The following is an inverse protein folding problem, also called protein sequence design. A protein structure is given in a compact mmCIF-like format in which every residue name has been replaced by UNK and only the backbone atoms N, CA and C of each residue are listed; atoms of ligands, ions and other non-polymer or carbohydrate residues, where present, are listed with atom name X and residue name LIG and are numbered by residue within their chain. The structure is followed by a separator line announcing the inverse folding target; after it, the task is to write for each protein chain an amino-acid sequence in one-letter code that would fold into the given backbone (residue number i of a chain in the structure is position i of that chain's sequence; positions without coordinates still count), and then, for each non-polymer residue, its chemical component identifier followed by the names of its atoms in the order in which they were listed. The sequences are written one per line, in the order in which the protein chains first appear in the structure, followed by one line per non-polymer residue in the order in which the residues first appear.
data_IF_610826261964
#
_entry.id   IF_610826261964
#
_cell.length_a   1.000
_cell.length_b   1.000
_cell.length_c   1.000
_cell.angle_alpha   90.00
_cell.angle_beta   90.00
_cell.angle_gamma   90.00
#
_symmetry.space_group_name_H-M   'P 1'
#
loop_
_entity.id
_entity.type
_entity.pdbx_description
1 polymer ?
#
# COMPACT_ATOMS: atom_id res chain seq x y z
N UNK A 1 -9.57 -0.58 11.33
CA UNK A 1 -8.20 -0.62 10.13
C UNK A 1 -7.88 -2.38 10.09
N UNK A 2 -7.81 -2.48 8.61
CA UNK A 2 -7.83 -3.87 8.02
C UNK A 2 -7.45 -4.36 7.04
N UNK A 3 -6.62 -5.34 6.82
CA UNK A 3 -5.60 -6.06 5.77
C UNK A 3 -6.02 -5.97 4.41
N UNK A 4 -5.56 -5.31 3.12
CA UNK A 4 -6.43 -5.34 1.97
C UNK A 4 -7.08 -3.70 1.61
N UNK A 5 -7.08 -3.05 3.05
CA UNK A 5 -7.92 -1.60 2.69
C UNK A 5 -6.74 -0.65 2.45
N UNK A 6 -7.33 0.61 1.51
CA UNK A 6 -6.05 1.85 1.24
C UNK A 6 -7.00 2.88 1.94
N UNK A 7 -5.84 3.33 2.77
CA UNK A 7 -5.86 4.55 3.76
C UNK A 7 -4.57 5.64 3.06
N UNK A 8 -5.54 7.14 3.48
CA UNK A 8 -4.84 8.17 3.48
C UNK A 8 -3.82 7.97 5.02
N UNK A 9 -2.64 8.12 4.81
CA UNK A 9 -1.81 8.14 6.15
C UNK A 9 -0.49 9.07 5.56
N UNK A 10 0.09 9.82 6.54
CA UNK A 10 1.27 10.05 6.56
C UNK A 10 2.33 9.06 6.42
N UNK A 11 3.01 9.21 5.20
CA UNK A 11 4.02 8.62 4.40
C UNK A 11 5.21 9.58 4.07
N UNK A 12 6.59 9.00 5.24
CA UNK A 12 7.79 9.45 4.85
C UNK A 12 8.07 9.30 3.79
N UNK A 13 9.26 10.11 3.36
CA UNK A 13 9.92 10.00 2.24
C UNK A 13 11.06 9.00 2.35
N UNK A 14 11.76 8.84 1.52
CA UNK A 14 12.82 7.95 1.70
C UNK A 14 14.08 8.40 2.38
N UNK A 15 14.04 9.45 2.23
CA UNK A 15 15.37 10.30 3.12
C UNK A 15 15.04 10.61 4.54
N UNK A 16 13.61 10.34 5.08
CA UNK A 16 13.15 10.51 5.94
C UNK A 16 12.63 11.83 6.69
N UNK A 17 13.15 13.21 5.65
CA UNK A 17 13.29 14.09 5.87
C UNK A 17 12.04 14.86 6.07
N UNK A 18 10.57 14.66 5.84
CA UNK A 18 9.28 14.96 5.65
C UNK A 18 8.38 14.00 5.54
N UNK A 19 6.85 14.30 6.05
CA UNK A 19 5.82 13.50 5.63
C UNK A 19 5.26 13.93 4.71
N UNK A 20 4.45 13.15 3.88
CA UNK A 20 3.40 13.70 2.72
C UNK A 20 2.04 12.55 3.15
N UNK A 21 0.73 13.28 3.29
CA UNK A 21 -0.35 12.40 3.04
C UNK A 21 -0.37 11.72 1.87
N UNK A 22 -0.43 10.44 1.76
CA UNK A 22 -0.64 9.63 1.07
C UNK A 22 -1.61 8.23 1.00
N UNK A 23 -1.83 7.92 -0.12
CA UNK A 23 -2.91 6.18 -0.21
C UNK A 23 -1.50 5.66 -0.01
N UNK A 24 -1.95 4.42 0.64
CA UNK A 24 -1.16 3.40 0.93
C UNK A 24 -2.17 2.31 1.21
N UNK A 25 -1.72 1.13 1.09
CA UNK A 25 -2.40 -0.30 1.22
C UNK A 25 -2.06 -0.75 2.81
N UNK A 26 -2.61 -1.26 3.51
CA UNK A 26 -3.08 -1.62 5.08
C UNK A 26 -2.50 -3.16 4.54
N UNK A 27 -1.18 -3.60 4.94
CA UNK A 27 -0.59 -5.35 4.38
C UNK A 27 -0.71 -6.19 5.68
N UNK A 28 -1.23 -5.67 7.21
CA UNK A 28 -1.56 -6.81 8.03
C UNK A 28 -2.68 -6.14 9.10
N UNK A 29 -3.31 -6.81 9.57
CA UNK A 29 -4.23 -6.38 10.95
C UNK A 29 -3.48 -5.94 11.88
N UNK A 30 -4.15 -5.48 12.70
CA UNK A 30 -3.31 -4.78 13.91
C UNK A 30 -2.77 -5.52 14.64
N UNK A 31 -1.33 -5.73 15.08
CA UNK A 31 -0.28 -6.51 15.34
C UNK A 31 0.17 -5.86 17.03
N UNK A 32 0.31 -6.20 17.90
CA UNK A 32 0.18 -5.63 19.58
C UNK A 32 -0.37 -4.91 20.09
N UNK A 33 -0.19 -4.67 21.50
CA UNK A 33 -1.22 -3.75 22.03
C UNK A 33 -1.07 -2.60 21.94
N UNK A 34 -0.57 -1.63 21.23
CA UNK A 34 0.28 -0.21 19.95
C UNK A 34 -0.59 -0.39 18.79
N UNK A 35 -1.14 -1.35 18.51
CA UNK A 35 -2.22 -2.24 17.29
C UNK A 35 -1.06 -1.72 16.30
N UNK A 36 -0.41 -2.12 15.90
CA UNK A 36 0.42 -1.18 14.75
C UNK A 36 0.15 -2.15 13.71
N UNK A 37 0.29 -1.20 12.38
CA UNK A 37 -0.21 -2.11 10.73
C UNK A 37 1.29 -1.86 10.34
N UNK A 38 1.29 -2.70 9.05
CA UNK A 38 2.36 -2.42 7.88
C UNK A 38 1.68 -1.67 6.44
N UNK A 39 2.30 -0.75 6.51
CA UNK A 39 1.45 -0.33 5.19
C UNK A 39 2.80 -0.51 3.83
N UNK A 40 1.98 -0.70 2.99
CA UNK A 40 3.10 -0.06 1.78
C UNK A 40 2.44 0.78 1.10
N UNK A 41 3.33 1.26 0.16
CA UNK A 41 3.06 3.00 -0.52
C UNK A 41 2.64 2.92 -1.94
N UNK A 42 1.63 3.94 -1.94
CA UNK A 42 0.90 4.00 -3.44
C UNK A 42 1.15 5.43 -4.01
N UNK A 43 2.00 5.40 -5.58
CA UNK A 43 2.18 6.66 -5.95
C UNK A 43 1.42 6.85 -7.23
N UNK A 44 1.13 8.18 -7.77
CA UNK A 44 0.61 8.18 -9.20
C UNK A 44 1.77 8.33 -10.25
N UNK A 45 3.01 8.28 -10.20
CA UNK A 45 4.21 8.09 -10.67
C UNK A 45 4.21 7.06 -11.06
N UNK A 46 3.91 6.39 -11.75
CA UNK A 46 4.07 5.23 -12.55
C UNK A 46 5.15 4.77 -12.90
N UNK A 47 6.47 4.24 -12.99
CA UNK A 47 8.06 4.35 -13.83
C UNK A 47 7.76 3.32 -15.07
N UNK A 48 8.59 3.86 -15.77
CA UNK A 48 9.14 3.60 -16.93
C UNK A 48 9.43 1.78 -16.88
N UNK A 49 9.89 0.79 -15.94
CA UNK A 49 9.75 -0.05 -15.71
C UNK A 49 9.29 -0.51 -14.45
N UNK A 50 8.06 -0.97 -14.43
CA UNK A 50 8.15 -1.71 -13.23
C UNK A 50 8.89 -3.12 -12.56
N UNK A 51 9.18 -2.79 -11.38
CA UNK A 51 9.94 -4.00 -10.51
C UNK A 51 9.20 -5.08 -10.40
N UNK A 52 9.47 -6.48 -10.21
CA UNK A 52 8.68 -7.58 -9.82
C UNK A 52 8.00 -7.43 -8.56
N UNK A 53 8.41 -6.33 -7.65
CA UNK A 53 7.54 -6.15 -6.31
C UNK A 53 6.57 -5.49 -6.54
N UNK A 54 5.83 -4.45 -7.91
CA UNK A 54 5.28 -3.79 -7.92
C UNK A 54 3.79 -4.07 -8.85
N UNK A 55 3.14 -3.48 -8.18
CA UNK A 55 1.61 -4.08 -8.51
C UNK A 55 0.54 -2.50 -9.19
N UNK A 56 0.79 -2.40 -10.86
CA UNK A 56 -0.21 -1.10 -11.44
C UNK A 56 -1.85 -1.61 -11.06
N UNK A 57 -2.29 -0.76 -10.57
CA UNK A 57 -3.60 -0.60 -10.53
C UNK A 57 -3.87 0.48 -11.61
N UNK A 58 -3.96 0.43 -12.54
CA UNK A 58 -4.36 1.04 -13.58
C UNK A 58 -6.18 1.46 -14.22
N UNK A 59 -6.43 1.91 -14.81
CA UNK A 59 -7.98 1.85 -14.92
C UNK A 59 -8.71 0.59 -15.64
N UNK A 60 -7.44 -0.18 -15.85
CA UNK A 60 -8.31 -1.42 -16.30
C UNK A 60 -8.53 -2.42 -15.38
N UNK A 61 -7.51 -2.78 -14.22
CA UNK A 61 -7.49 -3.09 -13.29
C UNK A 61 -8.63 -3.38 -12.32
N UNK A 62 -9.41 -5.09 -12.14
CA UNK A 62 -10.29 -4.98 -11.63
C UNK A 62 -10.50 -4.34 -10.43
N UNK A 63 -9.53 -4.32 -9.61
CA UNK A 63 -9.21 -3.25 -7.94
C UNK A 63 -10.05 -1.95 -8.53
N UNK A 64 -9.37 -0.86 -9.66
CA UNK A 64 -9.17 0.64 -9.47
C UNK A 64 -10.02 0.87 -8.98
N UNK A 65 -11.50 0.52 -9.69
CA UNK A 65 -12.91 1.40 -8.76
C UNK A 65 -12.66 1.56 -7.58
N UNK A 66 -12.63 0.20 -7.03
CA UNK A 66 -12.83 -0.29 -5.25
C UNK A 66 -11.48 -0.19 -4.27
N UNK A 67 -10.82 0.12 -5.21
CA UNK A 67 -9.32 0.91 -4.54
C UNK A 67 -9.68 2.62 -4.01
N UNK A 68 -10.66 3.39 -4.55
CA UNK A 68 -11.08 4.73 -4.16
C UNK A 68 -9.77 5.25 -4.69
N UNK A 69 -8.84 4.94 -5.65
CA UNK A 69 -7.82 5.67 -5.90
C UNK A 69 -8.35 6.67 -7.55
N UNK A 70 -8.15 8.07 -7.55
CA UNK A 70 -8.48 8.73 -8.49
C UNK A 70 -7.87 8.82 -10.36
N UNK A 71 -6.59 8.26 -9.98
CA UNK A 71 -5.33 8.06 -10.96
C UNK A 71 -4.99 6.75 -11.14
N UNK A 72 -4.17 5.99 -12.12
CA UNK A 72 -3.59 5.27 -12.47
C UNK A 72 -2.22 5.29 -11.18
N UNK A 73 -2.05 4.18 -10.84
CA UNK A 73 -1.17 4.16 -9.59
C UNK A 73 -0.47 2.72 -9.54
N UNK A 74 1.11 2.84 -8.89
CA UNK A 74 1.32 1.58 -8.70
C UNK A 74 1.98 1.40 -6.80
N UNK A 75 1.19 0.33 -6.55
CA UNK A 75 1.68 0.15 -5.20
C UNK A 75 3.37 -0.66 -5.06
N UNK A 76 4.17 0.13 -4.54
CA UNK A 76 5.33 -0.10 -4.42
C UNK A 76 5.65 -1.27 -2.89
N UNK A 77 5.78 -2.19 -3.30
CA UNK A 77 5.70 -3.33 -2.16
C UNK A 77 7.16 -3.24 -1.37
N UNK A 78 8.58 -2.42 -2.22
CA UNK A 78 10.56 -2.74 -1.63
C UNK A 78 9.65 -1.35 -0.16
N UNK A 79 8.78 -0.35 -0.64
CA UNK A 79 8.74 0.49 0.46
C UNK A 79 7.48 0.54 1.59
N UNK A 80 8.02 0.45 2.34
CA UNK A 80 6.74 -0.74 3.96
C UNK A 80 7.33 0.51 5.12
N UNK A 81 6.19 1.08 5.88
CA UNK A 81 6.24 1.49 7.10
C UNK A 81 5.79 1.09 8.09
N UNK A 82 6.39 0.90 9.43
CA UNK A 82 5.24 0.28 10.05
C UNK A 82 4.62 1.59 11.27
N UNK A 83 3.29 1.73 11.26
CA UNK A 83 2.93 2.87 11.73
C UNK A 83 1.58 2.33 12.92
N UNK A 84 1.27 3.39 14.00
CA UNK A 84 0.29 2.94 14.72
C UNK A 84 -0.83 3.47 14.03
N UNK A 85 -2.40 2.34 14.44
CA UNK A 85 -3.73 2.93 13.68
C UNK A 85 -3.92 3.79 14.06
N UNK A 86 -3.49 4.81 14.75
CA UNK A 86 -3.90 6.44 15.40
C UNK A 86 -3.83 7.52 14.17
N UNK A 87 -2.83 6.85 13.71
CA UNK A 87 -1.82 8.25 12.34
C UNK A 87 -3.08 7.96 10.96
N UNK A 88 -3.68 7.02 11.13
CA UNK A 88 -4.81 6.71 10.22
C UNK A 88 -5.65 7.98 9.53
N UNK A 89 -5.70 8.27 8.74
CA UNK A 89 -6.83 9.22 8.50
C UNK A 89 -8.34 9.05 7.68
N UNK A 90 -8.20 8.58 6.56
CA UNK A 90 -9.58 8.06 5.97
C UNK A 90 -9.37 6.61 5.21
N UNK A 91 -10.00 5.94 5.34
CA UNK A 91 -10.20 4.73 4.23
C UNK A 91 -10.63 5.27 3.02
N UNK A 92 -9.98 4.93 1.83
CA UNK A 92 -10.21 5.16 0.92
C UNK A 92 -10.90 4.24 -0.45
N UNK A 93 -10.79 2.91 -0.10
CA UNK A 93 -11.07 1.50 -0.44
C UNK A 93 -10.41 0.58 0.02
N UNK A 94 -10.54 -0.62 -1.17
CA UNK A 94 -9.97 -1.93 -0.91
C UNK A 94 -9.84 -2.74 -2.09
N UNK A 95 -8.82 -3.03 -1.52
CA UNK A 95 -8.31 -4.51 -2.59
C UNK A 95 -9.08 -5.95 -2.41
N UNK A 96 -9.70 -6.74 -3.55
CA UNK A 96 -9.99 -7.94 -3.93
C UNK A 96 -8.93 -8.57 -3.08
N UNK A 97 -9.28 -9.79 -2.57
CA UNK A 97 -8.42 -11.29 -1.92
C UNK A 97 -7.47 -11.64 -2.58
N UNK A 98 -7.98 -11.14 -4.33
CA UNK A 98 -7.15 -11.93 -5.11
C UNK A 98 -6.05 -11.02 -5.10
N UNK A 99 -6.32 -9.49 -5.62
CA UNK A 99 -4.81 -8.79 -5.31
C UNK A 99 -4.10 -9.15 -4.05
N UNK A 100 -4.84 -9.14 -3.03
CA UNK A 100 -4.05 -9.24 -1.52
C UNK A 100 -3.16 -10.68 -1.95
N UNK A 101 -3.14 -11.97 -2.52
CA UNK A 101 -2.77 -13.01 -2.71
C UNK A 101 -1.65 -12.85 -3.30
N UNK A 102 -1.64 -11.81 -4.66
CA UNK A 102 -0.38 -11.42 -5.32
C UNK A 102 0.71 -10.54 -4.60
N UNK A 103 0.07 -9.60 -3.90
CA UNK A 103 0.71 -9.02 -2.58
C UNK A 103 1.59 -10.06 -1.78
N UNK A 104 0.66 -10.40 -1.17
CA UNK A 104 1.70 -11.68 0.05
C UNK A 104 2.94 -12.59 -1.02
N UNK A 105 2.50 -13.10 -2.28
CA UNK A 105 3.66 -13.64 -3.05
C UNK A 105 4.28 -12.82 -3.39
N UNK A 106 4.54 -12.08 -3.91
CA UNK A 106 5.60 -10.79 -4.10
C UNK A 106 6.44 -10.13 -2.59
N UNK A 107 5.57 -10.30 -1.84
CA UNK A 107 6.47 -9.80 -0.45
C UNK A 107 7.04 -10.90 0.36
N UNK A 108 7.09 -12.18 0.06
CA UNK A 108 7.61 -13.57 0.04
C UNK A 108 8.81 -13.50 -1.23
N UNK A 109 8.80 -13.33 -2.26
CA UNK A 109 9.85 -13.01 -2.97
C UNK A 109 10.77 -12.35 -2.18
N UNK A 110 9.99 -10.92 -2.35
CA UNK A 110 11.02 -9.56 -1.73
C UNK A 110 11.78 -10.02 -0.66
N UNK A 111 11.43 -10.79 -0.07
CA UNK A 111 12.39 -11.44 1.35
C UNK A 111 12.80 -12.42 1.25
N UNK A 112 13.02 -12.97 0.29
CA UNK A 112 13.37 -14.38 0.02
C UNK A 112 14.58 -14.34 -1.10
N UNK A 113 14.77 -13.35 -1.74
CA UNK A 113 15.69 -12.61 -2.61
C UNK A 113 16.90 -12.08 -2.09
#
# INVERSE_FOLDING_TARGET
MTKGKIFLAPFPYDDLSTNKVRPAVCLTNPVGAKRHIILAYITSRIPSSLLETDILLDSAHPDFCASGLRVPSTIRLHQMVTVSTTVIQRKLGELSSDTQVKIAEKLCKLLSD
#
